data_IF_055808008652
#
_entry.id   IF_055808008652
#
_cell.length_a   1.000
_cell.length_b   1.000
_cell.length_c   1.000
_cell.angle_alpha   90.00
_cell.angle_beta   90.00
_cell.angle_gamma   90.00
#
_symmetry.space_group_name_H-M   'P 1'
#
loop_
_entity.id
_entity.type
_entity.pdbx_description
1 polymer ?
#
# COMPACT_ATOMS: atom_id res chain seq x y z
N UNK A 1 -7.97 34.28 11.91
CA UNK A 1 -8.97 32.97 11.66
C UNK A 1 -8.13 32.90 10.34
N UNK A 2 -6.62 32.53 10.05
CA UNK A 2 -6.47 30.72 9.59
C UNK A 2 -6.15 30.18 8.41
N UNK A 3 -5.28 30.55 7.53
CA UNK A 3 -4.16 30.27 7.02
C UNK A 3 -4.02 28.76 7.34
N UNK A 4 -3.78 28.39 8.04
CA UNK A 4 -3.18 27.39 9.14
C UNK A 4 -4.91 25.97 8.53
N UNK A 5 -6.12 26.56 8.82
CA UNK A 5 -6.98 25.69 8.40
C UNK A 5 -6.95 25.10 7.10
N UNK A 6 -6.70 25.86 6.12
CA UNK A 6 -7.13 25.73 4.88
C UNK A 6 -5.96 24.54 4.47
N UNK A 7 -4.94 24.69 4.69
CA UNK A 7 -4.49 23.74 4.44
C UNK A 7 -4.56 21.96 5.22
N UNK A 8 -4.79 22.32 6.34
CA UNK A 8 -5.63 21.02 7.00
C UNK A 8 -7.04 20.10 6.19
N UNK A 9 -7.55 21.52 5.55
CA UNK A 9 -8.82 20.96 4.67
C UNK A 9 -8.22 20.22 3.00
N UNK A 10 -7.27 20.98 2.69
CA UNK A 10 -6.59 20.27 1.18
C UNK A 10 -5.71 18.50 1.53
N UNK A 11 -5.30 18.63 2.96
CA UNK A 11 -4.73 17.42 2.82
C UNK A 11 -5.45 16.35 3.21
N UNK A 12 -6.81 16.54 4.15
CA UNK A 12 -8.12 16.43 4.23
C UNK A 12 -8.60 15.77 3.30
N UNK A 13 -9.31 16.73 2.02
CA UNK A 13 -9.41 16.68 0.61
C UNK A 13 -8.93 15.64 0.16
N UNK A 14 -7.43 15.32 -0.34
CA UNK A 14 -6.72 14.03 -0.64
C UNK A 14 -6.94 12.74 0.12
N UNK A 15 -6.84 12.89 1.29
CA UNK A 15 -7.11 11.44 1.82
C UNK A 15 -8.48 11.10 1.33
N UNK A 16 -10.01 12.20 0.87
CA UNK A 16 -11.16 11.81 0.60
C UNK A 16 -11.54 10.26 -0.54
N UNK A 17 -10.51 9.96 -0.79
CA UNK A 17 -10.60 8.77 -1.63
C UNK A 17 -9.70 7.73 -1.43
N UNK A 18 -9.65 7.31 0.18
CA UNK A 18 -9.42 5.94 0.22
C UNK A 18 -10.82 5.71 0.19
N UNK A 19 -10.64 4.50 -1.14
CA UNK A 19 -11.68 3.48 -1.26
C UNK A 19 -12.20 2.84 -0.59
N UNK A 20 -13.24 3.08 -0.49
CA UNK A 20 -14.46 2.01 0.80
C UNK A 20 -13.93 0.90 1.32
N UNK A 21 -13.39 0.03 0.07
CA UNK A 21 -12.86 -1.60 0.07
C UNK A 21 -11.29 -1.43 0.79
N UNK A 22 -10.93 0.21 1.27
CA UNK A 22 -9.64 -0.28 1.68
C UNK A 22 -9.70 0.22 3.04
N UNK A 23 -11.24 0.61 3.94
CA UNK A 23 -11.06 0.72 4.93
C UNK A 23 -11.85 -0.96 5.59
N UNK A 24 -13.57 -1.46 4.59
CA UNK A 24 -13.36 -2.76 4.78
C UNK A 24 -12.48 -4.01 4.66
N UNK A 25 -10.66 -3.43 3.94
CA UNK A 25 -10.19 -4.66 4.22
C UNK A 25 -9.01 -4.47 5.09
N UNK A 26 -9.05 -2.83 6.15
CA UNK A 26 -8.57 -3.10 7.44
C UNK A 26 -9.12 -3.60 8.69
N UNK A 27 -10.55 -3.53 8.49
CA UNK A 27 -11.49 -4.65 9.18
C UNK A 27 -11.44 -6.08 9.23
N UNK A 28 -11.20 -6.17 8.08
CA UNK A 28 -11.18 -7.96 7.97
C UNK A 28 -9.72 -8.46 8.25
N UNK A 29 -8.37 -7.19 8.17
CA UNK A 29 -7.35 -7.71 8.84
C UNK A 29 -7.07 -7.64 10.48
N UNK A 30 -7.43 -6.37 10.97
CA UNK A 30 -8.37 -6.59 12.21
C UNK A 30 -9.17 -7.76 12.85
N UNK A 31 -10.05 -8.60 12.65
CA UNK A 31 -10.40 -9.45 12.79
C UNK A 31 -9.76 -10.79 12.38
N UNK A 32 -9.06 -10.81 11.92
CA UNK A 32 -7.91 -11.75 11.55
C UNK A 32 -6.79 -11.76 12.44
N UNK A 33 -6.48 -10.74 12.58
CA UNK A 33 -5.64 -10.20 14.05
C UNK A 33 -5.98 -11.38 14.96
N UNK A 34 -7.55 -10.85 15.80
CA UNK A 34 -8.21 -11.40 16.68
C UNK A 34 -7.97 -12.89 17.11
N UNK A 35 -8.04 -13.69 15.72
CA UNK A 35 -7.83 -14.72 15.39
C UNK A 35 -7.18 -15.62 14.92
N UNK A 36 -5.46 -14.47 15.21
CA UNK A 36 -4.16 -15.12 15.33
C UNK A 36 -3.68 -15.37 13.88
N UNK A 37 -4.32 -15.44 12.60
CA UNK A 37 -4.38 -15.45 11.68
C UNK A 37 -3.60 -14.00 10.75
N UNK A 38 -2.49 -14.41 10.58
CA UNK A 38 -1.79 -13.27 9.76
C UNK A 38 -1.25 -13.43 8.72
N UNK A 39 -1.56 -12.07 7.76
CA UNK A 39 -2.08 -12.06 6.54
C UNK A 39 -1.55 -10.68 6.25
N UNK A 40 -0.57 -10.98 4.70
CA UNK A 40 0.34 -9.90 3.90
C UNK A 40 -0.50 -9.90 2.78
N UNK A 41 -1.03 -8.45 2.35
CA UNK A 41 -2.39 -8.10 1.15
C UNK A 41 -1.51 -7.43 0.10
N UNK A 42 -0.90 -8.02 -0.84
CA UNK A 42 -0.58 -7.20 -1.83
C UNK A 42 -1.63 -5.69 -1.97
N UNK A 43 -1.35 -4.23 -2.32
CA UNK A 43 -2.06 -3.04 -2.57
C UNK A 43 -1.51 -2.31 -3.07
N UNK A 44 -2.45 -1.68 -4.53
CA UNK A 44 -1.72 -0.94 -4.85
C UNK A 44 -1.42 0.54 -4.33
N UNK A 45 -0.28 1.08 -4.93
CA UNK A 45 0.45 2.15 -3.86
C UNK A 45 -0.82 3.43 -4.15
N UNK A 46 -1.01 3.48 -5.74
CA UNK A 46 -1.69 4.80 -5.86
C UNK A 46 -3.33 4.85 -5.57
N UNK A 47 -3.91 3.65 -5.94
CA UNK A 47 -5.54 3.04 -5.38
C UNK A 47 -6.41 2.60 -4.03
N UNK A 48 -4.82 1.94 -3.55
CA UNK A 48 -5.28 1.08 -2.10
C UNK A 48 -6.02 0.35 -2.64
N UNK A 49 -5.90 -0.03 -3.45
CA UNK A 49 -6.94 -1.81 -3.85
C UNK A 49 -5.75 -2.88 -3.83
N UNK A 50 -6.41 -3.55 -3.18
CA UNK A 50 -6.01 -4.85 -3.32
C UNK A 50 -5.78 -5.98 -4.56
N UNK A 51 -6.42 -5.31 -5.16
CA UNK A 51 -6.38 -6.36 -6.96
C UNK A 51 -5.12 -6.26 -7.76
N UNK A 52 -4.11 -6.34 -7.12
CA UNK A 52 -2.83 -6.11 -7.96
C UNK A 52 -2.23 -7.58 -8.18
N UNK A 53 -1.57 -7.72 -9.31
CA UNK A 53 -0.73 -8.89 -9.71
C UNK A 53 0.48 -8.77 -10.52
N UNK A 54 1.25 -9.95 -10.16
CA UNK A 54 2.22 -10.19 -10.79
C UNK A 54 2.25 -9.99 -12.83
N UNK A 55 3.04 -9.21 -13.41
CA UNK A 55 2.91 -9.69 -14.56
C UNK A 55 3.85 -10.67 -15.07
N UNK A 56 2.84 -11.24 -16.13
CA UNK A 56 3.00 -12.40 -16.46
C UNK A 56 4.37 -12.14 -17.86
N UNK A 57 5.67 -12.78 -18.13
CA UNK A 57 6.55 -13.00 -19.28
C UNK A 57 5.71 -12.05 -19.87
N UNK A 58 4.91 -13.00 -20.64
CA UNK A 58 4.00 -13.21 -22.14
C UNK A 58 3.13 -11.45 -22.25
N UNK A 59 2.90 -11.04 -20.69
CA UNK A 59 2.30 -9.55 -20.45
C UNK A 59 3.77 -8.63 -20.76
N UNK A 60 4.81 -8.84 -20.87
CA UNK A 60 6.02 -8.14 -20.65
C UNK A 60 6.90 -7.84 -20.11
N UNK A 61 6.84 -8.65 -18.99
CA UNK A 61 7.80 -8.61 -18.04
C UNK A 61 8.95 -10.19 -18.63
N UNK A 62 9.88 -10.06 -19.41
CA UNK A 62 10.50 -11.11 -19.62
C UNK A 62 12.17 -10.78 -18.76
N UNK A 63 12.12 -9.72 -18.21
CA UNK A 63 12.99 -9.34 -17.39
C UNK A 63 13.28 -10.09 -16.12
N UNK A 64 11.53 -10.08 -16.05
CA UNK A 64 11.82 -10.49 -14.61
C UNK A 64 11.83 -12.29 -14.50
N UNK A 65 11.51 -12.96 -15.71
CA UNK A 65 11.30 -14.05 -15.60
C UNK A 65 13.07 -14.76 -16.04
N UNK A 66 13.59 -14.11 -16.76
CA UNK A 66 15.25 -14.22 -16.60
C UNK A 66 15.82 -13.88 -15.22
N UNK A 67 15.43 -13.56 -13.96
CA UNK A 67 15.40 -12.81 -13.16
C UNK A 67 16.68 -11.71 -13.21
N UNK A 68 16.58 -11.12 -14.38
CA UNK A 68 17.78 -9.78 -14.24
C UNK A 68 16.99 -8.62 -13.83
N UNK A 69 15.92 -8.22 -13.24
CA UNK A 69 15.23 -7.50 -12.54
C UNK A 69 13.81 -8.10 -11.80
N UNK A 70 13.73 -7.39 -10.57
CA UNK A 70 12.52 -7.79 -9.98
C UNK A 70 11.57 -7.89 -10.45
N UNK A 71 10.10 -8.58 -9.54
CA UNK A 71 8.80 -8.77 -10.30
C UNK A 71 8.29 -7.80 -10.72
N UNK A 72 7.69 -7.48 -11.69
CA UNK A 72 6.90 -6.45 -11.91
C UNK A 72 5.48 -6.79 -11.49
N UNK A 73 4.23 -5.52 -11.30
CA UNK A 73 3.14 -5.88 -10.97
C UNK A 73 2.25 -4.77 -11.33
N UNK A 74 0.89 -5.11 -11.44
CA UNK A 74 0.03 -4.57 -12.36
C UNK A 74 -1.29 -4.07 -10.93
N UNK A 75 -2.03 -3.11 -11.09
CA UNK A 75 -3.34 -2.87 -10.41
C UNK A 75 -4.22 -3.17 -11.45
N UNK A 76 -5.42 -3.70 -11.22
CA UNK A 76 -6.33 -4.38 -11.95
C UNK A 76 -7.08 -2.84 -12.68
N UNK A 77 -7.25 -1.87 -11.47
CA UNK A 77 -8.46 -1.07 -10.95
C UNK A 77 -7.77 0.52 -11.78
N UNK A 78 -6.94 0.78 -11.61
CA UNK A 78 -6.00 2.12 -12.06
C UNK A 78 -5.05 1.51 -13.05
N UNK A 79 -4.64 0.56 -13.57
CA UNK A 79 -3.15 0.30 -14.34
C UNK A 79 -1.80 0.69 -13.86
N UNK A 80 -1.98 1.03 -12.49
CA UNK A 80 -0.57 1.12 -11.74
C UNK A 80 0.55 -0.07 -12.15
N UNK A 81 1.63 0.29 -13.00
CA UNK A 81 2.49 -1.23 -13.20
C UNK A 81 3.57 -0.52 -13.23
N UNK A 82 4.42 -1.22 -11.57
CA UNK A 82 6.30 -0.64 -11.26
C UNK A 82 6.64 -2.53 -10.54
N UNK A 83 7.77 -2.45 -9.54
CA UNK A 83 8.16 -3.12 -9.53
C UNK A 83 8.37 -3.29 -7.56
N UNK A 84 7.59 -2.09 -7.22
CA UNK A 84 7.57 -1.89 -5.67
C UNK A 84 6.36 -2.12 -5.78
N UNK A 85 6.13 -3.35 -4.58
CA UNK A 85 4.81 -3.96 -3.84
C UNK A 85 4.76 -2.74 -2.66
N UNK A 86 3.43 -2.52 -2.56
CA UNK A 86 3.06 -2.25 -0.80
C UNK A 86 2.53 -3.59 -0.32
N UNK A 87 2.95 -4.15 0.92
CA UNK A 87 1.79 -5.06 1.68
C UNK A 87 1.16 -4.49 2.35
N UNK A 88 -0.33 -4.41 3.03
CA UNK A 88 -0.59 -4.35 3.99
C UNK A 88 -0.84 -5.91 5.00
N UNK A 89 -0.36 -5.58 6.26
CA UNK A 89 -0.33 -6.32 7.06
C UNK A 89 -0.74 -6.70 8.32
N UNK A 90 -1.46 -7.52 9.05
CA UNK A 90 -1.64 -7.00 10.56
C UNK A 90 -1.13 -8.03 11.40
N UNK A 91 0.45 -8.08 10.96
CA UNK A 91 1.61 -8.41 11.40
C UNK A 91 1.79 -7.55 12.64
N UNK A 92 1.85 -7.71 13.84
CA UNK A 92 2.56 -6.81 14.93
C UNK A 92 4.06 -6.21 14.16
N UNK A 93 4.08 -4.70 14.19
CA UNK A 93 5.41 -4.53 13.90
C UNK A 93 7.21 -4.27 14.61
N UNK A 94 7.48 -5.10 14.81
CA UNK A 94 8.92 -4.84 15.73
C UNK A 94 9.31 -3.50 16.11
N UNK A 95 10.07 -3.06 17.03
CA UNK A 95 10.42 -2.11 17.63
C UNK A 95 11.41 -0.72 16.02
N UNK A 96 12.15 -1.79 15.77
CA UNK A 96 13.12 -1.20 14.82
C UNK A 96 12.43 -0.91 13.31
N UNK A 97 11.05 -1.67 13.23
CA UNK A 97 10.57 -1.48 11.90
C UNK A 97 9.57 -0.04 12.14
N UNK A 98 9.02 0.12 13.39
CA UNK A 98 8.25 1.32 14.05
C UNK A 98 9.15 2.39 14.44
N UNK A 99 10.42 2.17 14.57
CA UNK A 99 11.32 3.62 14.59
C UNK A 99 11.89 3.85 13.37
N UNK A 100 11.63 2.87 12.15
CA UNK A 100 12.17 3.59 10.55
C UNK A 100 10.31 4.40 10.17
N UNK A 101 9.70 4.14 10.53
CA UNK A 101 8.58 4.48 10.12
C UNK A 101 8.17 5.99 10.45
N UNK A 102 8.59 5.86 12.43
CA UNK A 102 8.34 6.67 12.72
C UNK A 102 9.55 8.06 12.01
N UNK A 103 10.82 8.10 11.66
CA UNK A 103 12.08 8.57 11.02
C UNK A 103 11.59 8.82 9.88
N UNK A 104 11.04 8.50 8.87
CA UNK A 104 10.42 8.43 7.66
C UNK A 104 9.37 9.32 7.36
N UNK A 105 8.87 9.31 8.61
CA UNK A 105 7.58 10.63 8.98
C UNK A 105 7.88 11.43 8.36
N UNK A 106 8.82 11.63 9.44
CA UNK A 106 9.80 13.12 10.08
C UNK A 106 10.40 13.94 8.66
N UNK A 107 11.11 12.91 8.27
CA UNK A 107 12.08 13.17 6.81
C UNK A 107 11.17 14.06 5.87
N UNK A 108 10.06 14.53 6.09
CA UNK A 108 8.74 15.16 5.18
C UNK A 108 9.00 16.49 5.50
N UNK A 109 10.03 17.43 5.72
CA UNK A 109 9.63 18.75 5.63
C UNK A 109 10.53 19.09 4.57
#
# INVERSE_FOLDING_TARGET
>A
MTEKKQKKKVVLKQKKKESQKFLELLEILDELEKEEKHVDIQICPHCKSPRVRRVRSMEGDMSSHMGMLPAKFECRDCGWRERLVVKATNRKLGVKEVAIIAEAINIKE
#
